data_IF_859997552867
#
_entry.id   IF_859997552867
#
_cell.length_a   1.000
_cell.length_b   1.000
_cell.length_c   1.000
_cell.angle_alpha   90.00
_cell.angle_beta   90.00
_cell.angle_gamma   90.00
#
_symmetry.space_group_name_H-M   'P 1'
#
loop_
_entity.id
_entity.type
_entity.pdbx_description
1 polymer ?
#
# COMPACT_ATOMS: atom_id res chain seq x y z
N UNK A 1 0.78 -13.22 0.83
CA UNK A 1 0.17 -11.77 1.70
C UNK A 1 1.90 -11.57 2.35
N UNK A 2 2.31 -9.95 1.84
CA UNK A 2 3.36 -9.31 2.09
C UNK A 2 2.74 -8.81 3.12
N UNK A 3 3.73 -8.78 4.31
CA UNK A 3 3.32 -8.21 5.29
C UNK A 3 4.63 -7.03 5.83
N UNK A 4 4.20 -5.90 5.78
CA UNK A 4 4.62 -4.38 6.09
C UNK A 4 5.19 -4.04 7.47
N UNK A 5 4.40 -4.61 8.71
CA UNK A 5 4.32 -4.20 9.63
C UNK A 5 5.42 -4.73 10.47
N UNK A 6 6.37 -3.54 11.26
CA UNK A 6 7.21 -3.79 12.36
C UNK A 6 6.56 -3.69 14.06
N UNK A 7 6.28 -4.49 14.08
CA UNK A 7 5.12 -4.49 15.62
C UNK A 7 6.69 -4.04 16.85
N UNK A 8 6.74 -2.63 17.24
CA UNK A 8 7.39 -1.88 18.43
C UNK A 8 7.24 -1.88 19.75
N UNK A 9 5.73 -2.67 19.80
CA UNK A 9 5.35 -2.61 21.32
C UNK A 9 4.48 -3.98 21.60
N UNK A 10 3.91 -4.14 22.64
CA UNK A 10 3.22 -5.77 22.51
C UNK A 10 1.97 -5.53 21.98
N UNK A 11 1.38 -4.02 22.30
CA UNK A 11 -0.32 -3.84 21.49
C UNK A 11 0.29 -4.05 19.70
N UNK A 12 1.10 -3.77 19.20
CA UNK A 12 1.18 -4.10 17.44
C UNK A 12 1.71 -5.89 17.62
N UNK A 13 2.40 -6.17 18.35
CA UNK A 13 2.43 -7.89 18.35
C UNK A 13 1.34 -8.67 19.04
N UNK A 14 0.21 -8.30 19.50
CA UNK A 14 -1.23 -8.65 19.61
C UNK A 14 -1.99 -8.71 18.70
N UNK A 15 -1.65 -7.18 18.16
CA UNK A 15 -2.30 -7.32 16.55
C UNK A 15 -1.97 -7.73 15.40
N UNK A 16 -0.76 -8.11 15.05
CA UNK A 16 -0.09 -8.98 14.17
C UNK A 16 -0.49 -10.24 14.48
N UNK A 17 0.09 -11.00 15.83
CA UNK A 17 -0.60 -12.23 15.54
C UNK A 17 -2.33 -12.04 15.60
N UNK A 18 -3.10 -11.76 15.95
CA UNK A 18 -4.57 -11.87 15.61
C UNK A 18 -4.78 -11.98 13.72
N UNK A 19 -4.00 -10.91 13.01
CA UNK A 19 -4.11 -10.64 11.83
C UNK A 19 -3.63 -12.38 11.20
N UNK A 20 -2.65 -12.60 12.04
CA UNK A 20 -2.13 -14.03 11.18
C UNK A 20 -2.89 -15.00 11.51
N UNK A 21 -3.59 -15.34 12.88
CA UNK A 21 -4.63 -16.66 13.05
C UNK A 21 -5.86 -16.03 12.22
N UNK A 22 -6.57 -14.80 12.05
CA UNK A 22 -7.71 -15.00 11.12
C UNK A 22 -7.28 -15.22 9.63
N UNK A 23 -5.91 -15.14 9.08
CA UNK A 23 -5.89 -15.57 7.89
C UNK A 23 -6.34 -16.60 7.13
N UNK A 24 -6.84 -17.16 6.09
CA UNK A 24 -7.14 -18.14 5.36
C UNK A 24 -5.74 -19.19 5.20
N UNK A 25 -5.41 -20.35 5.50
CA UNK A 25 -4.60 -21.28 5.42
C UNK A 25 -3.98 -20.94 3.70
N UNK A 26 -4.84 -20.99 2.85
CA UNK A 26 -4.38 -20.39 1.15
C UNK A 26 -3.22 -19.56 1.30
N UNK A 27 -3.13 -18.43 1.98
CA UNK A 27 -1.80 -17.54 2.39
C UNK A 27 -0.70 -17.83 2.65
N UNK A 28 0.65 -18.17 1.69
CA UNK A 28 1.71 -18.04 2.20
C UNK A 28 2.13 -16.66 2.86
N UNK A 29 2.39 -16.06 4.07
CA UNK A 29 3.03 -15.14 4.59
C UNK A 29 4.50 -14.71 4.12
N UNK A 30 5.07 -13.44 4.11
CA UNK A 30 6.59 -12.86 3.86
C UNK A 30 6.77 -11.69 4.63
N UNK A 31 7.25 -11.34 5.81
CA UNK A 31 7.53 -10.15 6.51
C UNK A 31 8.31 -9.74 5.79
N UNK A 32 8.40 -8.06 4.90
CA UNK A 32 9.28 -7.66 4.57
C UNK A 32 8.95 -5.71 4.82
N UNK A 33 9.61 -5.78 5.65
CA UNK A 33 9.01 -3.76 6.24
C UNK A 33 9.91 -2.98 5.24
N UNK A 34 10.75 -3.05 4.41
CA UNK A 34 11.67 -2.35 4.05
C UNK A 34 11.76 -2.35 1.85
N UNK A 35 12.13 -3.66 1.80
CA UNK A 35 12.37 -4.10 0.39
C UNK A 35 10.86 -4.98 -0.37
N UNK A 36 9.93 -4.39 -0.07
CA UNK A 36 8.70 -4.92 -1.11
C UNK A 36 8.75 -5.08 -2.66
N UNK A 37 9.37 -4.21 -3.12
CA UNK A 37 9.61 -4.48 -4.48
C UNK A 37 10.45 -5.33 -4.74
N UNK A 38 11.39 -5.95 -3.89
CA UNK A 38 12.44 -7.04 -4.06
C UNK A 38 11.33 -8.49 -3.83
N UNK A 39 10.99 -8.26 -2.81
CA UNK A 39 9.68 -9.58 -2.82
C UNK A 39 8.74 -9.22 -4.14
N UNK A 40 8.43 -8.36 -4.57
CA UNK A 40 6.99 -8.53 -5.54
C UNK A 40 7.69 -9.08 -6.82
N UNK A 41 8.78 -8.66 -7.27
CA UNK A 41 9.60 -8.99 -7.94
C UNK A 41 9.78 -10.59 -8.26
N UNK A 42 10.50 -11.56 -6.61
CA UNK A 42 10.75 -12.50 -6.43
C UNK A 42 9.38 -13.70 -6.71
N UNK A 43 8.63 -13.03 -6.29
CA UNK A 43 7.18 -13.92 -6.05
C UNK A 43 6.32 -13.88 -6.96
N UNK A 44 5.83 -12.64 -8.06
CA UNK A 44 5.18 -12.07 -8.63
C UNK A 44 5.05 -13.63 -9.96
N UNK A 45 4.11 -13.98 -9.65
CA UNK A 45 3.71 -14.71 -11.09
C UNK A 45 1.83 -14.90 -11.85
N UNK A 46 2.39 -15.29 -13.26
CA UNK A 46 0.61 -15.18 -13.36
C UNK A 46 -0.57 -15.48 -12.96
N UNK A 47 -0.21 -16.56 -12.10
CA UNK A 47 -1.21 -17.49 -11.42
C UNK A 47 -0.74 -17.08 -9.69
N UNK A 48 -0.35 -16.47 -9.42
CA UNK A 48 0.22 -15.68 -8.18
C UNK A 48 -0.39 -14.08 -7.89
N UNK A 49 -1.43 -14.42 -6.58
CA UNK A 49 -1.80 -13.02 -6.46
C UNK A 49 -1.09 -12.38 -5.17
N UNK A 50 -0.60 -11.50 -5.17
CA UNK A 50 0.50 -10.67 -4.12
C UNK A 50 -0.47 -9.48 -3.87
N UNK A 51 -0.95 -9.94 -2.15
CA UNK A 51 -1.41 -9.03 -1.00
C UNK A 51 -0.02 -8.02 -0.60
N UNK A 52 0.01 -6.78 -0.12
CA UNK A 52 0.79 -6.06 0.14
C UNK A 52 -0.26 -4.90 1.02
N UNK A 53 0.08 -5.59 2.60
CA UNK A 53 -0.38 -4.91 3.53
C UNK A 53 0.75 -4.47 4.81
N UNK A 54 0.86 -3.31 4.86
CA UNK A 54 0.02 -1.89 3.85
C UNK A 54 1.09 -1.08 3.56
N UNK A 55 1.06 -0.33 2.23
CA UNK A 55 1.92 0.84 1.66
C UNK A 55 1.97 1.75 3.30
N UNK A 56 0.95 1.93 4.10
CA UNK A 56 1.25 2.98 5.05
C UNK A 56 2.47 2.59 6.14
N UNK A 57 2.17 1.55 6.64
CA UNK A 57 3.39 1.07 7.39
C UNK A 57 4.49 0.97 6.38
N UNK A 58 4.71 0.88 5.59
CA UNK A 58 5.98 0.34 4.77
C UNK A 58 6.64 1.72 4.93
N UNK A 59 6.02 2.80 4.54
CA UNK A 59 6.14 5.05 3.99
C UNK A 59 6.71 4.74 5.59
N UNK A 60 5.89 4.63 6.87
CA UNK A 60 6.29 4.24 8.17
C UNK A 60 7.60 3.59 8.51
N UNK A 61 7.66 2.91 7.98
CA UNK A 61 9.02 2.50 8.17
C UNK A 61 10.32 2.87 7.51
N UNK A 62 10.28 3.85 6.41
CA UNK A 62 11.01 4.38 5.87
C UNK A 62 11.64 5.90 6.56
N UNK A 63 10.40 5.87 7.22
CA UNK A 63 10.52 8.02 7.65
C UNK A 63 11.31 7.37 9.02
N UNK A 64 10.92 6.51 9.56
CA UNK A 64 11.40 6.60 11.35
C UNK A 64 12.89 5.65 10.95
N UNK A 65 12.95 4.89 9.70
CA UNK A 65 14.48 4.20 9.51
C UNK A 65 15.66 5.49 9.10
N UNK A 66 14.79 6.64 9.07
CA UNK A 66 15.59 7.97 8.87
C UNK A 66 16.09 7.97 7.76
N UNK A 67 15.43 7.74 6.22
CA UNK A 67 15.65 7.58 5.28
C UNK A 67 15.43 9.07 4.41
N UNK A 68 16.02 9.98 3.75
CA UNK A 68 15.67 11.33 3.39
C UNK A 68 14.88 11.19 1.79
N UNK A 69 14.13 12.28 2.06
CA UNK A 69 13.37 12.77 0.59
C UNK A 69 13.39 11.69 -0.78
N UNK A 70 14.74 12.14 -0.64
CA UNK A 70 15.48 12.00 -2.20
C UNK A 70 15.25 9.93 -1.75
N UNK A 71 15.68 9.50 -0.82
CA UNK A 71 15.55 7.98 -0.63
C UNK A 71 14.04 7.30 -0.67
N UNK A 72 13.26 8.25 -0.56
CA UNK A 72 11.53 7.70 -0.32
C UNK A 72 11.55 7.68 -1.47
N UNK A 73 11.48 8.89 -2.31
CA UNK A 73 11.03 9.37 -3.89
C UNK A 73 12.17 8.07 -4.79
N UNK A 74 13.28 7.44 -4.29
CA UNK A 74 13.81 6.55 -5.07
C UNK A 74 12.97 5.06 -4.50
N UNK A 75 12.50 5.14 -3.45
CA UNK A 75 12.10 3.71 -3.04
C UNK A 75 10.80 3.62 -4.11
N UNK A 76 9.76 4.44 -4.35
CA UNK A 76 8.34 4.68 -4.58
C UNK A 76 8.57 4.40 -6.27
N UNK A 77 9.35 5.38 -6.86
CA UNK A 77 9.80 4.53 -8.59
C UNK A 77 10.53 3.47 -8.57
N UNK A 78 11.13 2.75 -7.76
CA UNK A 78 11.38 1.63 -7.78
C UNK A 78 10.24 0.10 -7.64
N UNK A 79 9.45 0.82 -6.91
CA UNK A 79 7.92 0.20 -6.28
C UNK A 79 6.99 0.41 -7.96
N UNK A 80 6.99 2.00 -8.17
CA UNK A 80 6.34 1.64 -9.71
C UNK A 80 6.52 0.84 -11.03
N UNK A 81 7.87 0.80 -10.89
CA UNK A 81 8.75 0.25 -12.24
C UNK A 81 8.33 -1.18 -11.77
N UNK A 82 8.70 -1.66 -10.44
CA UNK A 82 8.16 -3.18 -10.49
C UNK A 82 6.60 -3.69 -10.19
N UNK A 83 6.06 -2.48 -10.22
CA UNK A 83 4.50 -2.93 -10.29
C UNK A 83 3.86 -3.21 -11.91
N UNK A 84 4.70 -2.07 -12.88
CA UNK A 84 4.48 -1.89 -14.44
C UNK A 84 4.64 -3.61 -14.58
N UNK A 85 6.31 -4.14 -14.08
CA UNK A 85 6.71 -5.18 -14.81
C UNK A 85 6.33 -6.74 -14.09
N UNK A 86 5.50 -6.84 -13.65
CA UNK A 86 4.59 -7.40 -12.43
C UNK A 86 4.07 -8.42 -13.47
N UNK A 87 4.25 -9.62 -13.68
CA UNK A 87 3.78 -10.55 -14.39
C UNK A 87 2.09 -11.37 -13.41
N UNK A 88 1.82 -11.04 -12.68
CA UNK A 88 0.66 -11.34 -11.85
C UNK A 88 0.09 -10.08 -11.23
N UNK A 89 -1.26 -10.30 -10.64
CA UNK A 89 -1.71 -9.06 -9.60
C UNK A 89 -1.24 -9.15 -8.67
N UNK A 90 -0.91 -7.98 -8.26
CA UNK A 90 -0.50 -7.27 -7.08
C UNK A 90 -1.86 -6.17 -6.60
N UNK A 91 -2.13 -6.07 -5.38
CA UNK A 91 -2.95 -5.68 -4.44
C UNK A 91 -1.96 -4.80 -4.03
N UNK A 92 -2.96 -3.69 -3.47
CA UNK A 92 -2.21 -3.06 -2.85
C UNK A 92 -3.14 -2.25 -1.58
N UNK A 93 -2.42 -1.96 -0.71
CA UNK A 93 -3.67 -1.79 1.09
C UNK A 93 -2.82 -0.34 1.35
N UNK A 94 -3.79 0.90 1.60
CA UNK A 94 -2.76 1.97 2.05
C UNK A 94 -4.28 2.80 2.36
N UNK A 95 -3.61 3.24 3.85
CA UNK A 95 -4.99 4.14 4.50
C UNK A 95 -4.70 5.58 3.59
N UNK A 96 -6.09 6.10 3.61
CA UNK A 96 -6.22 7.67 3.24
C UNK A 96 -6.24 8.87 4.40
N UNK A 97 -5.03 8.89 5.11
CA UNK A 97 -4.64 10.24 6.07
C UNK A 97 -4.52 11.37 5.71
N UNK A 98 -5.14 11.74 4.06
CA UNK A 98 -5.39 13.43 3.58
C UNK A 98 -6.48 13.84 4.37
N UNK A 99 -7.72 13.05 4.83
CA UNK A 99 -8.76 13.55 5.02
C UNK A 99 -9.04 14.33 6.20
N UNK A 100 -7.92 13.96 7.55
CA UNK A 100 -8.18 14.88 8.50
C UNK A 100 -6.98 16.14 8.90
N UNK A 101 -7.37 16.26 9.81
CA UNK A 101 -6.86 17.97 10.32
C UNK A 101 -5.37 17.86 9.63
N UNK A 102 -4.84 18.91 9.07
CA UNK A 102 -3.25 19.12 9.14
C UNK A 102 -2.32 19.13 10.68
N UNK A 103 -1.72 18.02 10.73
CA UNK A 103 -0.88 17.86 11.85
C UNK A 103 -0.16 18.85 12.73
N UNK A 104 0.11 19.28 13.46
CA UNK A 104 0.44 20.46 14.32
C UNK A 104 2.75 19.90 14.58
N UNK A 105 2.63 18.66 14.46
CA UNK A 105 4.24 18.26 14.71
C UNK A 105 4.88 17.74 12.71
N UNK A 106 5.81 18.39 12.84
CA UNK A 106 6.93 18.07 11.22
C UNK A 106 6.80 16.71 10.79
N UNK A 107 7.42 15.90 11.44
CA UNK A 107 6.94 14.71 11.36
C UNK A 107 5.61 13.85 10.90
N UNK A 108 4.71 14.26 11.42
CA UNK A 108 3.38 13.87 11.24
C UNK A 108 2.80 14.66 9.49
N UNK A 109 3.35 15.67 9.64
CA UNK A 109 3.07 16.46 8.24
C UNK A 109 3.64 16.17 7.11
N UNK A 110 4.78 15.72 7.33
CA UNK A 110 6.33 14.55 6.12
C UNK A 110 5.47 13.89 6.02
N UNK A 111 4.79 12.80 6.96
CA UNK A 111 4.28 11.36 6.64
C UNK A 111 3.22 11.69 6.38
N UNK A 112 1.97 12.62 6.00
CA UNK A 112 0.83 12.61 5.47
C UNK A 112 1.26 13.34 3.81
N UNK A 113 2.31 14.35 3.48
CA UNK A 113 2.49 14.60 2.70
C UNK A 113 2.98 13.79 1.64
N UNK A 114 3.85 13.26 1.98
CA UNK A 114 4.69 11.08 1.33
C UNK A 114 3.42 10.49 0.75
N UNK A 115 2.34 9.96 2.23
CA UNK A 115 1.15 9.25 2.15
C UNK A 115 0.68 9.72 0.99
N UNK A 116 0.24 11.34 1.14
CA UNK A 116 -0.78 11.30 -0.08
C UNK A 116 0.22 11.22 -1.47
N UNK A 117 1.13 11.54 -1.45
CA UNK A 117 2.51 11.21 -2.68
C UNK A 117 1.89 9.91 -3.20
N UNK A 118 2.44 9.02 -2.49
CA UNK A 118 2.32 7.95 -2.50
C UNK A 118 1.36 6.99 -3.09
N UNK A 119 0.09 7.31 -2.60
CA UNK A 119 -1.17 6.99 -2.83
C UNK A 119 -1.84 7.57 -4.56
N UNK A 120 -1.22 8.76 -4.66
CA UNK A 120 -1.65 9.26 -6.00
C UNK A 120 -0.61 8.26 -6.82
N UNK A 121 0.27 8.41 -7.11
CA UNK A 121 1.68 7.32 -7.59
C UNK A 121 0.89 5.97 -7.71
N UNK A 122 0.83 5.33 -6.62
CA UNK A 122 0.03 4.31 -6.45
C UNK A 122 -1.37 4.33 -7.90
N UNK A 123 -2.25 5.07 -7.50
CA UNK A 123 -3.04 5.05 -8.07
C UNK A 123 -3.19 5.07 -9.88
N UNK A 124 -2.31 6.10 -10.13
CA UNK A 124 -1.71 6.23 -11.65
C UNK A 124 -1.72 4.60 -11.85
N UNK A 125 -0.57 4.00 -11.30
CA UNK A 125 -0.39 2.96 -11.62
C UNK A 125 -1.51 1.80 -11.66
N UNK A 126 -1.86 1.94 -10.98
CA UNK A 126 -3.35 0.58 -10.49
C UNK A 126 -4.56 0.89 -11.95
N UNK A 127 -4.79 -0.38 -12.18
CA UNK A 127 -5.94 -0.82 -13.18
C UNK A 127 -7.46 -0.35 -12.75
N UNK A 128 -7.49 -0.43 -11.40
CA UNK A 128 -8.68 0.11 -10.35
C UNK A 128 -8.01 0.40 -9.11
N UNK A 129 -9.06 1.44 -8.58
CA UNK A 129 -8.21 1.88 -7.11
C UNK A 129 -10.10 2.04 -6.58
N UNK A 130 -10.12 1.48 -5.39
CA UNK A 130 -10.83 1.23 -4.25
C UNK A 130 -11.32 1.87 -3.08
N UNK A 131 -11.97 3.13 -3.25
CA UNK A 131 -12.05 3.14 -1.50
C UNK A 131 -12.77 2.80 -0.53
N UNK A 132 -12.59 2.27 0.25
CA UNK A 132 -13.42 1.29 1.23
C UNK A 132 -14.21 2.58 2.60
N UNK A 133 -15.05 2.98 2.43
CA UNK A 133 -15.76 3.68 3.59
C UNK A 133 -17.21 2.89 4.29
N UNK A 134 -16.79 2.68 6.02
CA UNK A 134 -17.49 1.87 6.88
C UNK A 134 -17.79 0.70 6.05
N UNK A 135 -16.63 -0.79 5.56
CA UNK A 135 -17.04 -1.71 4.69
C UNK A 135 -17.23 -1.56 3.62
N UNK A 136 -17.93 -0.20 2.87
CA UNK A 136 -18.54 -0.57 1.76
C UNK A 136 -17.50 0.20 0.58
N UNK A 137 -17.23 -0.76 -0.55
CA UNK A 137 -16.22 -0.66 -1.37
C UNK A 137 -16.52 0.41 -2.42
N UNK A 138 -15.97 1.66 -2.55
CA UNK A 138 -16.42 2.80 -3.82
C UNK A 138 -15.46 2.66 -5.08
N UNK A 139 -15.46 2.14 -5.99
CA UNK A 139 -14.63 2.33 -7.18
C UNK A 139 -14.33 3.70 -7.47
N UNK A 140 -13.39 4.29 -7.43
CA UNK A 140 -12.88 5.66 -7.74
C UNK A 140 -11.77 5.64 -8.60
N UNK A 141 -11.58 4.14 -9.67
CA UNK A 141 -11.02 4.39 -10.74
C UNK A 141 -11.36 2.63 -11.32
N UNK A 142 -11.66 2.71 -12.57
CA UNK A 142 -12.24 1.50 -13.24
C UNK A 142 -11.85 0.68 -14.40
N UNK A 143 -11.35 -0.02 -14.63
CA UNK A 143 -11.35 -0.09 -16.04
C UNK A 143 -12.84 -0.40 -16.95
N UNK A 144 -13.86 -0.26 -16.65
CA UNK A 144 -14.71 0.04 -17.21
C UNK A 144 -15.15 1.36 -17.54
N UNK A 145 -15.26 1.99 -18.85
CA UNK A 145 -15.24 3.54 -19.06
C UNK A 145 -17.04 2.99 -18.91
N UNK A 146 -17.39 3.71 -17.79
CA UNK A 146 -18.44 4.90 -17.85
C UNK A 146 -19.27 5.49 -18.68
N UNK A 147 -19.63 4.90 -19.61
CA UNK A 147 -20.04 5.57 -21.21
C UNK A 147 -21.09 6.18 -20.30
N UNK A 148 -21.14 7.38 -20.04
CA UNK A 148 -21.76 8.71 -19.67
C UNK A 148 -22.36 9.44 -21.23
N UNK A 149 -23.76 8.09 -20.99
CA UNK A 149 -24.30 8.59 -22.10
C UNK A 149 -25.32 9.73 -21.60
N UNK A 150 -24.29 11.12 -22.47
CA UNK A 150 -24.89 12.12 -22.37
C UNK A 150 -26.44 12.42 -23.44
N UNK A 151 -27.86 11.47 -22.44
CA UNK A 151 -29.28 12.16 -23.33
C UNK A 151 -29.83 13.18 -23.51
N UNK A 152 -29.48 13.70 -24.54
CA UNK A 152 -29.75 15.06 -25.71
C UNK A 152 -31.64 15.11 -25.52
#
# INVERSE_FOLDING_TARGET
>A
FLATCQPHDAEMRARVERHQQERDAGWETVEEPLDIAGIIRRHSRPQTVILVDCLTLWLTNLIIGETDDKGIQQRIAVLEETLSGAPGPVLLVANEVGLGIVPDNAMSRRFRDWAGSLNQRMARCAREVILTVAGIPIPIKSLTKVNLQEDE
#
